data_IF_006768960702
#
_entry.id   IF_006768960702
#
_cell.length_a   1.000
_cell.length_b   1.000
_cell.length_c   1.000
_cell.angle_alpha   90.00
_cell.angle_beta   90.00
_cell.angle_gamma   90.00
#
_symmetry.space_group_name_H-M   'P 1'
#
loop_
_entity.id
_entity.type
_entity.pdbx_description
1 polymer ?
#
# COMPACT_ATOMS: atom_id res chain seq x y z
N UNK A 1 -25.02 -21.73 -9.60
CA UNK A 1 -24.88 -22.38 -7.39
C UNK A 1 -24.05 -23.24 -7.74
N UNK A 2 -24.46 -24.13 -8.51
CA UNK A 2 -23.38 -25.52 -8.34
C UNK A 2 -22.28 -25.85 -8.77
N UNK A 3 -21.74 -24.66 -9.82
CA UNK A 3 -20.06 -24.46 -10.09
C UNK A 3 -19.68 -23.90 -8.69
N UNK A 4 -19.60 -23.31 -7.83
CA UNK A 4 -18.65 -22.37 -6.62
C UNK A 4 -18.73 -23.63 -5.52
N UNK A 5 -19.65 -24.29 -5.16
CA UNK A 5 -19.28 -25.78 -4.22
C UNK A 5 -18.14 -26.49 -4.91
N UNK A 6 -18.06 -26.61 -6.23
CA UNK A 6 -16.66 -27.76 -6.75
C UNK A 6 -15.18 -27.14 -6.58
N UNK A 7 -15.42 -25.94 -7.36
CA UNK A 7 -14.14 -25.35 -6.08
C UNK A 7 -13.92 -25.59 -4.83
N UNK A 8 -14.86 -25.39 -3.96
CA UNK A 8 -14.54 -25.31 -2.71
C UNK A 8 -13.76 -27.00 -2.08
N UNK A 9 -14.67 -27.60 -2.85
CA UNK A 9 -14.96 -29.43 -2.22
C UNK A 9 -12.65 -29.49 -3.37
N UNK A 10 -12.42 -29.00 -4.13
CA UNK A 10 -11.60 -29.50 -4.63
C UNK A 10 -10.20 -28.57 -4.01
N UNK A 11 -9.98 -27.11 -3.62
CA UNK A 11 -9.25 -27.01 -2.73
C UNK A 11 -9.27 -27.39 -1.17
N UNK A 12 -9.96 -27.69 -0.54
CA UNK A 12 -9.92 -28.61 0.55
C UNK A 12 -9.65 -29.96 0.49
N UNK A 13 -9.06 -30.95 -0.50
CA UNK A 13 -8.59 -31.84 -1.29
C UNK A 13 -7.54 -31.99 -1.45
N UNK A 14 -6.96 -30.07 -2.14
CA UNK A 14 -5.39 -30.09 -2.39
C UNK A 14 -4.83 -29.69 -1.34
N UNK A 15 -5.47 -29.29 -0.03
CA UNK A 15 -4.50 -28.55 1.37
C UNK A 15 -4.77 -30.15 2.29
N UNK A 16 -6.14 -31.14 1.85
CA UNK A 16 -5.74 -32.54 2.53
C UNK A 16 -4.35 -33.22 1.97
N UNK A 17 -4.11 -33.12 0.58
CA UNK A 17 -3.20 -33.72 -0.04
C UNK A 17 -1.57 -33.15 0.04
N UNK A 18 -1.47 -31.94 0.24
CA UNK A 18 -0.13 -31.32 0.69
C UNK A 18 0.26 -32.02 2.11
N UNK A 19 -0.74 -31.70 3.07
CA UNK A 19 -0.77 -32.36 4.30
C UNK A 19 -0.49 -33.89 4.64
N UNK A 20 -0.72 -34.67 3.67
CA UNK A 20 -0.65 -36.12 3.50
C UNK A 20 1.15 -36.67 3.82
N UNK A 21 1.97 -35.56 3.32
CA UNK A 21 3.46 -36.03 3.42
C UNK A 21 4.20 -35.77 4.59
N UNK A 22 3.68 -34.73 5.85
CA UNK A 22 4.15 -34.48 6.73
C UNK A 22 3.34 -35.38 7.90
N UNK A 23 2.93 -35.96 8.08
CA UNK A 23 2.30 -36.71 9.27
C UNK A 23 1.40 -35.88 10.56
N UNK A 24 0.74 -35.04 9.93
CA UNK A 24 -0.43 -34.43 11.25
C UNK A 24 -1.43 -34.01 10.85
N UNK A 25 -2.21 -34.54 11.26
CA UNK A 25 -4.34 -33.98 10.53
C UNK A 25 -4.26 -32.94 10.96
N UNK A 26 -3.92 -32.08 9.72
CA UNK A 26 -5.03 -30.23 10.11
C UNK A 26 -6.42 -30.76 10.36
N UNK A 27 -7.16 -30.32 11.61
CA UNK A 27 -8.81 -30.31 11.47
C UNK A 27 -8.74 -28.70 11.38
N UNK A 28 -10.28 -28.93 10.61
CA UNK A 28 -10.67 -27.42 10.37
C UNK A 28 -10.98 -26.63 11.61
N UNK A 29 -10.61 -25.45 11.39
CA UNK A 29 -10.18 -24.22 12.58
C UNK A 29 -11.07 -23.89 13.28
N UNK A 30 -11.22 -24.69 14.51
CA UNK A 30 -11.94 -24.44 15.51
C UNK A 30 -10.92 -24.85 16.78
N UNK A 31 -10.90 -23.69 17.34
CA UNK A 31 -10.53 -23.34 18.92
C UNK A 31 -8.59 -23.36 18.50
N UNK A 32 -7.86 -22.77 19.80
CA UNK A 32 -6.44 -22.11 19.71
C UNK A 32 -5.43 -23.45 19.89
N UNK A 33 -5.86 -24.42 19.87
CA UNK A 33 -5.37 -26.02 20.44
C UNK A 33 -4.09 -25.82 18.73
N UNK A 34 -4.35 -25.46 17.65
CA UNK A 34 -3.66 -25.28 16.35
C UNK A 34 -2.51 -24.43 15.83
N UNK A 35 -2.79 -23.53 17.04
CA UNK A 35 -1.99 -21.71 16.47
C UNK A 35 -0.21 -22.54 16.95
N UNK A 36 0.51 -22.10 15.87
CA UNK A 36 1.67 -22.13 16.02
C UNK A 36 2.39 -21.17 15.92
N UNK A 37 2.43 -20.01 15.26
CA UNK A 37 2.52 -18.84 15.34
C UNK A 37 1.37 -17.63 15.97
N UNK A 38 1.98 -16.53 16.56
CA UNK A 38 1.59 -15.09 16.94
C UNK A 38 2.38 -13.99 16.11
N UNK A 39 1.05 -12.46 15.80
CA UNK A 39 1.95 -11.96 14.81
C UNK A 39 1.40 -10.32 15.57
N UNK A 40 2.51 -9.97 15.54
CA UNK A 40 2.16 -8.42 16.11
C UNK A 40 2.07 -7.62 14.57
N UNK A 41 0.76 -7.12 14.05
CA UNK A 41 0.52 -6.01 13.76
C UNK A 41 0.69 -4.69 13.46
N UNK A 42 1.33 -3.80 13.42
CA UNK A 42 1.36 -2.35 13.48
C UNK A 42 0.53 -1.59 12.89
N UNK A 43 0.11 -0.68 12.84
CA UNK A 43 -1.07 0.10 11.83
C UNK A 43 -0.68 1.54 12.26
N UNK A 44 -0.53 2.46 11.76
CA UNK A 44 -0.91 3.86 12.27
C UNK A 44 -2.57 4.72 12.09
N UNK A 45 -3.18 4.12 11.93
CA UNK A 45 -4.68 4.36 12.25
C UNK A 45 -5.33 3.09 11.79
N UNK A 46 -6.32 2.42 12.46
CA UNK A 46 -7.15 1.87 12.71
C UNK A 46 -8.30 2.01 11.82
N UNK A 47 -8.36 2.85 11.81
CA UNK A 47 -9.64 3.19 10.94
C UNK A 47 -9.68 3.83 9.56
N UNK A 48 -8.55 4.16 9.22
CA UNK A 48 -8.19 4.14 7.90
C UNK A 48 -8.57 3.13 6.52
N UNK A 49 -9.14 3.43 5.87
CA UNK A 49 -9.27 2.13 4.69
C UNK A 49 -8.01 1.55 4.34
N UNK A 50 -6.88 2.08 4.09
CA UNK A 50 -5.88 1.37 3.35
C UNK A 50 -5.45 0.00 4.86
N UNK A 51 -5.23 1.11 5.95
CA UNK A 51 -4.71 0.15 7.32
C UNK A 51 -5.98 -1.00 7.50
N UNK A 52 -7.08 -0.60 7.07
CA UNK A 52 -8.50 -1.17 7.47
C UNK A 52 -8.20 -2.90 6.17
N UNK A 53 -8.18 -2.75 4.95
CA UNK A 53 -7.72 -3.32 3.85
C UNK A 53 -6.22 -4.33 4.39
N UNK A 54 -5.71 -3.86 4.63
CA UNK A 54 -4.58 -5.01 5.39
C UNK A 54 -4.87 -5.73 6.47
N UNK A 55 -5.62 -5.02 7.70
CA UNK A 55 -5.83 -5.86 8.84
C UNK A 55 -6.60 -6.92 8.09
N UNK A 56 -7.57 -6.54 7.32
CA UNK A 56 -8.40 -7.91 6.95
C UNK A 56 -7.90 -8.72 6.49
N UNK A 57 -6.95 -8.56 4.88
CA UNK A 57 -5.90 -9.48 4.56
C UNK A 57 -5.57 -10.57 5.14
N UNK A 58 -4.92 -10.19 6.35
CA UNK A 58 -4.27 -10.87 7.76
C UNK A 58 -5.46 -11.54 8.33
N UNK A 59 -6.58 -10.89 8.88
CA UNK A 59 -7.16 -11.51 9.75
C UNK A 59 -8.43 -12.59 8.97
N UNK A 60 -9.02 -12.48 7.64
CA UNK A 60 -9.67 -12.73 7.09
C UNK A 60 -9.21 -13.99 5.99
N UNK A 61 -7.86 -13.50 5.57
CA UNK A 61 -7.61 -14.65 4.58
C UNK A 61 -6.33 -15.46 4.95
N UNK A 62 -5.38 -14.72 4.99
CA UNK A 62 -4.07 -15.40 5.76
C UNK A 62 -3.80 -16.20 7.19
N UNK A 63 -5.11 -16.14 8.38
CA UNK A 63 -5.13 -16.85 9.38
C UNK A 63 -6.15 -17.44 8.93
N UNK A 64 -6.72 -18.05 7.43
CA UNK A 64 -7.49 -18.93 7.36
C UNK A 64 -6.68 -20.20 6.54
N UNK A 65 -5.44 -19.83 6.11
CA UNK A 65 -4.72 -20.65 5.06
C UNK A 65 -3.57 -21.25 5.87
N UNK A 66 -3.30 -20.42 7.47
CA UNK A 66 -2.10 -20.60 7.75
C UNK A 66 -2.17 -20.87 9.24
N UNK A 67 -1.44 -21.68 10.32
CA UNK A 67 -1.56 -21.60 11.65
C UNK A 67 -0.91 -20.64 12.19
N UNK A 68 -1.76 -19.11 12.13
CA UNK A 68 -1.04 -17.76 12.82
C UNK A 68 -2.33 -17.86 13.69
N UNK A 69 -2.24 -16.39 14.38
CA UNK A 69 -2.64 -15.46 14.97
C UNK A 69 -1.98 -14.12 15.01
N UNK A 70 -3.16 -13.23 14.46
CA UNK A 70 -2.89 -11.51 14.31
C UNK A 70 -3.15 -10.87 16.16
N UNK A 71 -2.32 -9.75 15.83
CA UNK A 71 -2.90 -9.10 17.07
C UNK A 71 -2.79 -7.46 16.59
N UNK A 72 -3.47 -6.59 16.36
CA UNK A 72 -3.09 -5.31 15.95
C UNK A 72 -2.99 -4.73 16.62
N UNK A 73 -1.66 -3.68 16.80
CA UNK A 73 -2.01 -2.13 17.18
C UNK A 73 -3.20 -1.25 17.45
N UNK A 74 -3.13 -0.37 18.70
CA UNK A 74 -3.85 0.85 18.38
C UNK A 74 -3.25 1.30 17.35
N UNK A 75 -4.13 3.07 17.29
CA UNK A 75 -3.07 4.24 16.23
C UNK A 75 -2.05 4.20 16.98
N UNK A 76 -0.62 3.74 15.88
CA UNK A 76 0.52 4.66 16.34
C UNK A 76 0.73 5.67 15.92
N UNK A 77 1.33 6.53 16.88
CA UNK A 77 1.88 8.28 16.29
C UNK A 77 3.31 8.32 16.17
N UNK A 78 4.19 7.90 16.96
CA UNK A 78 5.17 7.80 17.43
C UNK A 78 6.31 6.41 17.46
N UNK A 79 7.66 6.59 16.76
CA UNK A 79 8.49 5.17 17.39
C UNK A 79 8.84 5.03 18.41
N UNK A 80 8.07 5.90 19.50
CA UNK A 80 7.90 5.42 21.13
C UNK A 80 6.70 4.26 21.47
N UNK A 81 5.38 4.84 20.66
CA UNK A 81 4.38 3.41 20.92
C UNK A 81 4.69 2.78 19.58
N UNK A 82 5.26 3.00 19.15
CA UNK A 82 5.37 1.38 18.43
C UNK A 82 6.65 0.43 19.11
N UNK A 83 7.80 0.98 19.49
CA UNK A 83 8.41 0.53 20.77
C UNK A 83 7.71 -0.35 21.54
N UNK A 84 7.12 0.70 22.21
CA UNK A 84 5.85 0.04 23.48
C UNK A 84 5.14 -1.54 22.84
N UNK A 85 4.50 -1.10 21.84
CA UNK A 85 3.61 -2.43 21.49
C UNK A 85 4.72 -3.49 20.91
N UNK A 86 5.72 -3.09 20.75
CA UNK A 86 6.60 -4.54 20.45
C UNK A 86 7.50 -5.38 21.69
N UNK A 87 7.50 -4.28 22.86
CA UNK A 87 7.84 -5.25 24.14
C UNK A 87 6.58 -5.64 24.79
N UNK A 88 4.98 -4.85 24.81
CA UNK A 88 3.97 -5.77 24.98
C UNK A 88 3.80 -6.77 24.48
N UNK A 89 3.82 -6.86 23.23
CA UNK A 89 3.52 -8.11 22.49
C UNK A 89 4.71 -9.54 22.58
N UNK A 90 6.06 -8.92 23.32
CA UNK A 90 7.05 -10.07 23.71
C UNK A 90 6.48 -10.40 25.31
N UNK A 91 5.86 -9.94 26.10
CA UNK A 91 5.56 -10.24 27.37
C UNK A 91 3.63 -11.23 27.10
N UNK A 92 3.59 -11.17 25.60
CA UNK A 92 2.35 -11.99 25.49
C UNK A 92 2.85 -12.70 24.72
N UNK A 93 4.08 -13.32 24.49
CA UNK A 93 4.87 -14.60 23.40
C UNK A 93 4.69 -14.33 22.21
N UNK A 94 4.37 -12.92 21.36
CA UNK A 94 3.96 -13.24 20.20
C UNK A 94 6.03 -13.02 19.42
N UNK A 95 5.63 -13.87 18.79
CA UNK A 95 6.61 -14.36 17.67
C UNK A 95 7.84 -13.53 16.70
N UNK A 96 7.02 -12.42 16.17
CA UNK A 96 7.34 -11.28 15.53
C UNK A 96 6.26 -10.40 15.01
N UNK A 97 6.89 -9.55 14.19
CA UNK A 97 6.24 -8.24 13.93
C UNK A 97 6.25 -7.72 12.26
N UNK A 98 4.89 -7.47 11.63
CA UNK A 98 4.53 -6.70 10.49
C UNK A 98 4.46 -5.59 10.65
N UNK A 99 5.21 -4.14 10.28
CA UNK A 99 4.67 -2.65 10.79
C UNK A 99 4.84 -1.91 9.03
N UNK A 100 3.00 -1.55 9.67
CA UNK A 100 3.08 -0.24 8.33
C UNK A 100 3.32 1.10 8.74
N UNK A 101 3.88 0.92 9.84
CA UNK A 101 4.41 2.74 10.33
C UNK A 101 6.27 2.69 9.99
N UNK A 102 6.92 2.63 10.58
CA UNK A 102 8.10 1.98 10.47
C UNK A 102 8.86 3.98 10.72
N UNK A 103 8.44 4.26 11.59
CA UNK A 103 9.03 6.21 11.92
C UNK A 103 10.16 5.83 12.39
N UNK A 104 11.33 6.87 12.55
CA UNK A 104 12.32 6.32 13.03
C UNK A 104 12.43 4.96 13.89
N UNK A 105 13.30 4.11 12.11
CA UNK A 105 13.22 2.82 12.28
C UNK A 105 14.64 2.33 12.85
N UNK A 106 15.64 3.23 12.51
CA UNK A 106 16.74 3.19 14.09
C UNK A 106 16.53 2.30 15.37
N UNK A 107 15.84 3.47 15.87
CA UNK A 107 14.66 3.31 17.26
C UNK A 107 13.67 2.02 17.63
N UNK A 108 13.52 1.37 16.22
CA UNK A 108 12.54 0.31 16.52
C UNK A 108 13.27 -0.57 16.45
N UNK A 109 14.70 -1.17 15.18
CA UNK A 109 15.11 -2.13 15.49
C UNK A 109 15.93 -2.49 16.70
N UNK A 110 16.51 -1.26 17.36
CA UNK A 110 17.30 -1.27 18.17
C UNK A 110 16.76 -2.03 19.18
N UNK A 111 15.09 -1.68 19.70
CA UNK A 111 13.81 -2.15 20.08
C UNK A 111 14.04 -3.88 19.64
N UNK A 112 14.00 -4.05 18.43
CA UNK A 112 13.25 -5.44 18.29
C UNK A 112 14.81 -6.28 18.69
N UNK A 113 16.30 -6.12 18.49
CA UNK A 113 16.87 -6.56 18.91
C UNK A 113 17.37 -6.83 20.58
N UNK A 114 16.92 -5.51 21.00
CA UNK A 114 16.93 -5.70 22.69
C UNK A 114 16.01 -6.62 23.27
N UNK A 115 14.79 -6.74 22.93
CA UNK A 115 13.94 -7.73 22.59
C UNK A 115 13.50 -9.21 22.10
N UNK A 116 14.49 -9.10 21.07
CA UNK A 116 14.44 -10.75 20.14
C UNK A 116 13.86 -10.56 19.42
N UNK A 117 13.38 -9.98 19.15
CA UNK A 117 11.73 -9.29 18.37
C UNK A 117 11.75 -9.95 16.55
N UNK A 118 11.45 -10.68 15.61
CA UNK A 118 11.60 -10.55 14.32
C UNK A 118 10.56 -9.63 14.01
N UNK A 119 11.30 -8.31 12.91
CA UNK A 119 10.64 -7.62 12.49
C UNK A 119 10.43 -7.53 11.11
N UNK A 120 9.41 -7.24 10.16
CA UNK A 120 9.63 -6.74 9.18
C UNK A 120 8.56 -5.72 8.62
N UNK A 121 9.46 -4.62 7.67
CA UNK A 121 8.80 -3.50 7.52
C UNK A 121 7.59 -3.67 6.29
N UNK A 122 6.42 -3.87 6.17
CA UNK A 122 5.35 -3.75 5.17
C UNK A 122 4.99 -2.35 4.47
N UNK A 123 4.97 -2.04 3.42
CA UNK A 123 4.71 -0.99 2.78
C UNK A 123 5.03 0.12 3.29
N UNK A 124 6.61 0.67 3.41
CA UNK A 124 7.06 1.74 4.03
C UNK A 124 8.54 1.57 2.97
N UNK A 125 8.96 2.83 3.04
CA UNK A 125 10.24 2.97 2.51
C UNK A 125 11.67 3.15 3.28
N UNK A 126 12.87 2.84 3.57
CA UNK A 126 13.86 2.94 4.10
C UNK A 126 14.63 3.89 3.32
N UNK A 127 15.68 4.63 3.58
CA UNK A 127 16.83 4.81 3.51
C UNK A 127 17.97 4.25 2.87
N UNK A 128 18.47 4.74 1.93
CA UNK A 128 19.96 3.88 2.00
C UNK A 128 20.79 4.26 3.49
N UNK A 129 20.64 5.59 3.36
CA UNK A 129 21.33 5.82 5.08
C UNK A 129 20.91 4.90 5.78
N UNK A 130 19.90 4.97 6.30
CA UNK A 130 19.09 4.22 7.38
C UNK A 130 19.22 2.66 7.00
N UNK A 131 18.98 2.22 5.82
CA UNK A 131 19.41 1.05 5.83
C UNK A 131 20.54 0.40 6.18
N UNK A 132 21.56 1.01 5.83
CA UNK A 132 23.38 0.26 6.23
C UNK A 132 23.15 0.71 7.18
N UNK A 133 22.37 1.23 8.34
CA UNK A 133 23.08 1.22 9.67
C UNK A 133 22.35 -0.34 10.24
N UNK A 134 20.85 -0.41 9.95
CA UNK A 134 20.26 -1.58 10.38
C UNK A 134 20.63 -2.65 10.42
N UNK A 135 20.98 -2.96 8.25
CA UNK A 135 21.10 -4.44 7.89
C UNK A 135 21.75 -5.63 9.02
N UNK A 136 22.36 -4.77 9.84
CA UNK A 136 23.22 -6.00 10.37
C UNK A 136 22.34 -6.90 11.27
N UNK A 137 21.68 -6.05 11.99
CA UNK A 137 20.46 -6.60 12.81
C UNK A 137 20.01 -8.04 12.71
N UNK A 138 20.41 -8.78 13.65
CA UNK A 138 19.55 -10.35 13.44
C UNK A 138 18.09 -10.43 13.35
N UNK A 139 17.17 -9.55 13.87
CA UNK A 139 16.02 -9.36 14.31
C UNK A 139 14.88 -8.78 13.01
N UNK A 140 16.08 -7.66 12.48
CA UNK A 140 15.42 -6.84 11.22
C UNK A 140 15.38 -7.42 10.14
N UNK A 141 14.31 -8.21 9.85
CA UNK A 141 14.17 -9.01 8.15
C UNK A 141 14.01 -8.31 6.74
N UNK A 142 13.88 -6.89 7.12
CA UNK A 142 13.75 -5.91 6.15
C UNK A 142 12.73 -5.38 5.83
N UNK A 143 12.45 -4.74 4.20
CA UNK A 143 11.15 -4.42 4.28
C UNK A 143 10.28 -4.78 2.50
N UNK A 144 9.30 -4.88 2.42
CA UNK A 144 8.11 -5.01 1.01
C UNK A 144 7.93 -3.95 1.03
N UNK A 145 7.26 -3.12 -0.43
CA UNK A 145 6.71 -2.46 -0.51
C UNK A 145 7.43 -1.23 -1.55
N UNK A 146 6.33 -0.31 -2.17
CA UNK A 146 6.67 0.59 -3.35
C UNK A 146 8.30 1.12 -2.85
N UNK A 147 8.66 1.32 -3.76
CA UNK A 147 9.92 2.68 -3.80
C UNK A 147 9.91 3.88 -4.37
N UNK A 148 11.13 4.24 -4.16
CA UNK A 148 10.84 6.15 -4.96
C UNK A 148 10.36 6.21 -6.06
N UNK A 149 10.71 4.67 -6.79
CA UNK A 149 10.37 5.12 -8.67
C UNK A 149 9.04 4.74 -8.96
N UNK A 150 8.49 3.43 -7.89
CA UNK A 150 6.95 3.49 -7.72
C UNK A 150 6.15 4.44 -7.32
N UNK A 151 6.63 5.36 -6.20
CA UNK A 151 5.81 6.95 -5.71
C UNK A 151 6.04 7.60 -6.93
N UNK A 152 6.86 7.72 -7.50
CA UNK A 152 7.20 8.75 -8.74
C UNK A 152 6.08 8.18 -10.29
N UNK A 153 6.39 7.12 -10.39
CA UNK A 153 5.34 6.35 -11.15
C UNK A 153 3.98 6.92 -11.16
N UNK A 154 3.71 7.02 -10.24
CA UNK A 154 2.10 6.29 -9.88
C UNK A 154 1.31 8.25 -10.15
N UNK A 155 2.22 9.02 -9.24
CA UNK A 155 2.25 10.06 -9.83
C UNK A 155 2.18 10.93 -11.31
N UNK A 156 3.36 10.27 -12.08
CA UNK A 156 3.33 10.42 -13.40
C UNK A 156 2.04 9.94 -14.05
N UNK A 157 2.06 8.65 -14.24
CA UNK A 157 0.73 7.87 -14.85
C UNK A 157 -0.24 8.71 -14.46
N UNK A 158 -0.86 9.05 -13.30
CA UNK A 158 -2.23 9.90 -12.62
C UNK A 158 -1.97 11.18 -13.70
N UNK A 159 -1.23 12.39 -14.15
CA UNK A 159 -1.37 13.56 -14.59
C UNK A 159 -1.06 12.44 -16.45
N UNK A 160 -0.27 11.57 -16.57
CA UNK A 160 -0.40 11.42 -18.08
C UNK A 160 -2.53 10.94 -18.64
N UNK A 161 -3.26 10.49 -17.84
CA UNK A 161 -4.40 10.19 -17.89
C UNK A 161 -4.96 11.47 -18.10
N UNK A 162 -4.74 12.48 -16.84
CA UNK A 162 -5.90 13.99 -17.16
C UNK A 162 -4.85 14.51 -17.86
N UNK A 163 -4.20 14.94 -18.34
CA UNK A 163 -3.71 15.45 -19.84
C UNK A 163 -3.91 14.92 -20.94
N UNK A 164 -4.60 13.92 -20.99
CA UNK A 164 -5.02 13.39 -22.70
C UNK A 164 -6.31 13.90 -22.66
N UNK A 165 -7.35 14.17 -21.43
CA UNK A 165 -8.45 14.96 -21.59
C UNK A 165 -9.00 16.12 -21.82
N UNK A 166 -10.15 16.93 -21.13
CA UNK A 166 -10.52 18.09 -21.29
C UNK A 166 -10.02 19.15 -20.28
N UNK A 167 -9.10 18.81 -19.73
CA UNK A 167 -8.21 19.57 -18.87
C UNK A 167 -7.56 20.66 -19.02
N UNK A 168 -7.66 21.49 -18.65
CA UNK A 168 -7.22 23.07 -18.57
C UNK A 168 -6.09 23.39 -17.07
N UNK A 169 -7.13 23.27 -16.50
CA UNK A 169 -7.44 24.01 -14.81
C UNK A 169 -7.05 22.58 -13.91
N UNK A 170 -5.80 22.41 -13.30
CA UNK A 170 -5.37 21.31 -12.37
C UNK A 170 -5.02 21.98 -11.23
N UNK A 171 -5.45 21.78 -10.15
CA UNK A 171 -5.35 21.69 -8.53
C UNK A 171 -4.28 20.52 -8.24
N UNK A 172 -3.29 20.44 -7.63
CA UNK A 172 -2.15 19.12 -6.50
C UNK A 172 -2.48 19.69 -5.90
N UNK A 173 -2.68 18.62 -4.93
CA UNK A 173 -2.85 17.97 -3.92
C UNK A 173 -1.62 17.02 -3.30
N UNK A 174 -0.81 17.85 -2.08
CA UNK A 174 0.25 17.28 -1.89
C UNK A 174 0.76 17.62 -0.41
N UNK A 175 1.57 16.47 0.84
CA UNK A 175 1.78 16.52 1.93
C UNK A 175 2.32 17.54 2.16
N UNK A 176 2.99 18.10 1.35
CA UNK A 176 4.06 19.39 1.60
C UNK A 176 5.17 18.84 2.15
N UNK A 177 6.65 19.69 2.53
CA UNK A 177 7.83 19.18 2.71
C UNK A 177 7.52 19.22 4.72
N UNK A 178 6.52 19.87 5.19
CA UNK A 178 6.23 19.72 6.40
C UNK A 178 6.05 18.62 6.94
N UNK A 179 5.09 17.53 6.26
CA UNK A 179 5.52 16.43 6.42
C UNK A 179 6.31 15.52 6.62
N UNK A 180 7.22 15.81 5.82
CA UNK A 180 8.29 14.49 5.81
C UNK A 180 8.04 13.28 5.13
N UNK A 181 7.32 13.37 4.19
CA UNK A 181 7.16 12.44 3.55
C UNK A 181 7.62 12.19 2.15
N UNK A 182 8.83 11.28 2.62
CA UNK A 182 9.69 11.50 0.95
C UNK A 182 8.55 10.70 -0.82
N UNK A 183 7.40 9.52 -0.03
CA UNK A 183 6.69 8.76 -0.82
C UNK A 183 5.61 10.23 -1.28
N UNK A 184 5.28 11.07 -0.98
CA UNK A 184 4.36 12.35 -1.30
C UNK A 184 5.21 13.07 -2.19
N UNK A 185 6.24 13.31 -1.87
CA UNK A 185 7.29 14.25 -2.57
C UNK A 185 7.14 13.83 -4.05
N UNK A 186 7.63 12.22 -4.07
CA UNK A 186 8.01 11.81 -5.29
C UNK A 186 6.83 11.70 -6.09
N UNK A 187 5.77 11.00 -5.69
CA UNK A 187 4.28 11.68 -6.21
C UNK A 187 4.21 13.08 -6.95
N UNK A 188 4.46 13.75 -6.34
CA UNK A 188 4.39 15.32 -6.28
C UNK A 188 5.25 15.75 -7.74
N UNK A 189 6.55 15.29 -7.49
CA UNK A 189 7.68 15.24 -8.63
C UNK A 189 7.00 14.27 -9.76
N UNK A 190 6.36 13.31 -9.72
CA UNK A 190 5.95 12.60 -11.15
C UNK A 190 4.90 13.43 -11.33
N UNK A 191 3.87 13.76 -10.55
CA UNK A 191 2.86 14.37 -11.24
C UNK A 191 2.80 15.97 -11.67
N UNK A 192 4.28 16.44 -11.82
CA UNK A 192 4.45 17.90 -12.26
C UNK A 192 4.91 17.57 -13.49
N UNK A 193 6.08 16.98 -13.37
CA UNK A 193 7.00 16.07 -14.95
C UNK A 193 6.19 15.76 -15.66
N UNK A 194 4.54 14.89 -15.22
CA UNK A 194 4.01 14.49 -16.10
C UNK A 194 3.50 15.36 -17.00
N UNK A 195 2.77 16.56 -15.96
CA UNK A 195 2.02 17.21 -16.94
C UNK A 195 2.65 18.28 -17.77
N UNK A 196 3.97 18.47 -16.82
CA UNK A 196 5.09 19.66 -17.95
C UNK A 196 5.19 18.87 -19.34
N UNK A 197 6.02 17.25 -19.18
CA UNK A 197 5.63 16.41 -20.67
C UNK A 197 4.70 16.15 -21.34
N UNK A 198 3.19 16.22 -20.75
CA UNK A 198 2.48 15.65 -21.71
C UNK A 198 1.65 17.27 -22.27
N UNK A 199 1.26 17.93 -21.46
CA UNK A 199 0.84 19.39 -21.78
C UNK A 199 1.99 20.21 -22.59
N UNK A 200 3.00 19.98 -22.17
CA UNK A 200 4.26 20.89 -23.19
C UNK A 200 4.82 21.71 -22.30
N UNK A 201 4.12 21.97 -20.84
CA UNK A 201 5.11 23.17 -20.52
C UNK A 201 6.19 23.38 -19.74
N UNK A 202 7.40 24.47 -19.65
CA UNK A 202 8.16 25.00 -18.71
C UNK A 202 7.78 25.64 -17.54
N UNK A 203 8.03 24.93 -16.53
CA UNK A 203 7.98 25.70 -15.26
C UNK A 203 8.81 26.52 -14.99
N UNK A 204 8.63 28.11 -14.57
CA UNK A 204 10.04 29.12 -14.01
C UNK A 204 10.68 28.86 -12.75
N UNK A 205 10.20 27.58 -12.36
CA UNK A 205 10.89 26.93 -11.09
C UNK A 205 11.47 25.70 -10.78
N UNK A 206 12.44 25.26 -10.40
CA UNK A 206 12.84 23.16 -10.45
C UNK A 206 11.50 22.64 -9.68
N UNK A 207 11.06 21.81 -10.30
CA UNK A 207 9.77 20.93 -9.90
C UNK A 207 10.12 20.60 -8.16
N UNK A 208 11.45 19.85 -7.95
CA UNK A 208 11.73 19.64 -6.69
C UNK A 208 11.42 21.21 -5.71
N UNK A 209 11.36 22.04 -6.10
CA UNK A 209 11.04 22.92 -5.27
C UNK A 209 9.77 23.37 -5.28
N UNK A 210 8.75 23.08 -6.47
CA UNK A 210 7.42 23.23 -6.43
C UNK A 210 6.79 21.98 -5.72
N UNK A 211 7.45 21.13 -5.74
CA UNK A 211 6.70 19.59 -4.86
C UNK A 211 7.39 20.00 -3.65
N UNK A 212 8.12 20.99 -3.01
CA UNK A 212 7.87 20.99 -1.76
C UNK A 212 7.33 22.35 -0.78
N UNK A 213 6.31 23.33 -2.28
CA UNK A 213 5.74 24.35 -1.48
C UNK A 213 5.43 24.14 -0.18
N UNK A 214 4.80 25.28 0.32
CA UNK A 214 4.37 25.08 2.19
C UNK A 214 3.27 25.46 2.14
N UNK A 215 2.86 26.47 0.84
CA UNK A 215 1.96 27.61 0.91
C UNK A 215 1.41 27.29 -0.46
N UNK A 216 -0.15 27.74 -0.62
CA UNK A 216 -0.59 27.78 -1.56
C UNK A 216 -0.19 28.10 -2.99
N UNK A 217 0.09 28.03 -3.94
CA UNK A 217 1.16 28.90 -5.02
C UNK A 217 0.62 28.08 -6.70
N UNK A 218 -0.07 29.16 -7.09
CA UNK A 218 -0.17 29.38 -8.84
C UNK A 218 1.38 29.46 -9.42
N UNK A 219 1.32 28.03 -10.51
CA UNK A 219 2.27 27.87 -10.85
C UNK A 219 2.72 28.54 -12.14
N UNK A 220 3.80 28.75 -12.53
CA UNK A 220 3.93 29.60 -13.77
C UNK A 220 4.20 28.35 -14.73
N UNK A 221 3.53 28.51 -15.33
CA UNK A 221 3.59 26.71 -16.65
C UNK A 221 4.36 27.32 -18.23
N UNK A 222 4.03 29.00 -18.23
CA UNK A 222 4.35 29.11 -19.87
C UNK A 222 3.70 29.01 -20.86
N UNK A 223 2.35 29.10 -20.11
CA UNK A 223 0.86 28.37 -20.94
C UNK A 223 0.28 29.64 -20.47
N UNK A 224 -0.48 30.29 -21.26
CA UNK A 224 -2.00 31.22 -20.75
C UNK A 224 -3.05 30.40 -20.58
N UNK A 225 -3.16 29.23 -21.35
CA UNK A 225 -4.54 28.06 -21.26
C UNK A 225 -4.44 26.89 -20.20
N UNK A 226 -3.22 26.42 -19.87
CA UNK A 226 -3.28 25.41 -18.50
C UNK A 226 -2.85 26.11 -17.19
N UNK A 227 -3.56 25.53 -16.56
CA UNK A 227 -3.09 27.07 -14.63
C UNK A 227 -3.09 25.34 -13.83
N UNK A 228 -1.87 25.48 -13.10
CA UNK A 228 -1.60 24.69 -12.48
C UNK A 228 -1.56 25.02 -11.00
N UNK A 229 -2.51 25.06 -9.93
CA UNK A 229 -2.63 25.08 -8.09
C UNK A 229 -1.85 24.26 -7.61
N UNK A 230 -1.00 24.39 -6.82
CA UNK A 230 0.28 23.35 -5.62
C UNK A 230 -0.48 23.62 -4.60
N UNK A 231 -1.51 23.01 -3.81
CA UNK A 231 -2.28 23.14 -2.36
C UNK A 231 -1.84 22.57 -1.63
N UNK A 232 -0.55 22.32 -0.57
CA UNK A 232 0.10 21.68 0.31
C UNK A 232 -0.76 21.14 1.61
N UNK A 233 -0.10 20.31 2.03
CA UNK A 233 -0.54 20.17 3.42
C UNK A 233 -1.79 18.65 3.86
N UNK A 234 -1.44 18.15 4.42
CA UNK A 234 -2.31 17.10 4.74
C UNK A 234 -3.88 17.44 4.88
N UNK A 235 -4.84 16.56 4.40
CA UNK A 235 -6.14 17.01 5.01
C UNK A 235 -6.81 16.58 5.87
N UNK A 236 -6.21 15.62 6.33
CA UNK A 236 -6.59 15.33 8.18
C UNK A 236 -6.28 16.22 8.96
N UNK A 237 -5.50 17.84 8.68
CA UNK A 237 -4.87 18.94 9.34
C UNK A 237 -5.87 20.19 9.24
N UNK A 238 -6.39 20.90 9.92
CA UNK A 238 -6.73 22.11 9.63
C UNK A 238 -6.34 23.03 8.65
N UNK A 239 -5.16 23.09 8.26
CA UNK A 239 -4.35 23.73 7.81
C UNK A 239 -3.90 22.77 6.54
N UNK A 240 -4.40 22.24 6.02
CA UNK A 240 -4.61 21.60 4.45
C UNK A 240 -5.92 21.54 4.19
N UNK A 241 -6.78 21.56 4.93
CA UNK A 241 -8.19 21.85 4.92
C UNK A 241 -8.63 23.35 4.24
N UNK A 242 -7.75 24.24 4.93
CA UNK A 242 -7.98 25.54 4.26
C UNK A 242 -7.43 26.16 3.67
N UNK A 243 -6.10 25.64 3.09
CA UNK A 243 -5.51 25.93 2.16
C UNK A 243 -6.28 25.38 1.01
N UNK A 244 -6.87 24.41 0.98
CA UNK A 244 -7.93 23.86 -0.18
C UNK A 244 -8.93 24.97 -0.04
N UNK A 245 -9.92 25.27 0.96
CA UNK A 245 -11.01 25.69 0.84
C UNK A 245 -10.80 27.17 0.00
N UNK A 246 -9.20 27.95 0.04
CA UNK A 246 -9.22 29.22 0.10
C UNK A 246 -8.70 29.09 -1.52
N UNK A 247 -7.91 28.02 -2.09
CA UNK A 247 -7.75 27.89 -3.91
C UNK A 247 -9.52 27.82 -4.30
N UNK A 248 -10.19 26.99 -3.65
CA UNK A 248 -11.37 27.04 -4.52
C UNK A 248 -12.63 27.87 -4.11
N UNK A 249 -12.31 29.51 -3.04
CA UNK A 249 -12.63 30.81 -3.40
C UNK A 249 -11.89 31.17 -4.57
N UNK A 250 -10.78 31.35 -4.67
CA UNK A 250 -10.12 31.99 -5.44
C UNK A 250 -10.17 31.30 -7.06
N UNK A 251 -10.59 30.13 -7.14
CA UNK A 251 -10.19 29.99 -8.60
C UNK A 251 -11.18 28.66 -9.12
N UNK A 252 -11.92 28.17 -10.21
CA UNK A 252 -12.28 26.95 -10.64
C UNK A 252 -11.06 25.93 -11.35
N UNK A 253 -11.71 24.90 -11.12
CA UNK A 253 -11.02 23.80 -11.47
C UNK A 253 -11.80 22.47 -12.45
N UNK A 254 -10.48 21.90 -13.48
CA UNK A 254 -11.68 21.00 -13.94
C UNK A 254 -10.68 19.46 -13.51
N UNK A 255 -9.12 19.46 -12.88
CA UNK A 255 -9.08 18.31 -11.73
C UNK A 255 -8.70 18.61 -11.01
N UNK A 256 -8.83 17.77 -10.06
CA UNK A 256 -7.96 17.29 -8.74
C UNK A 256 -7.03 16.44 -8.65
N UNK A 257 -5.61 16.76 -8.41
CA UNK A 257 -4.77 15.40 -8.71
C UNK A 257 -3.88 15.45 -7.23
N UNK A 258 -4.31 13.96 -6.00
CA UNK A 258 -4.54 14.26 -5.13
C UNK A 258 -3.31 12.75 -5.33
N UNK A 259 -1.95 13.14 -4.03
CA UNK A 259 -1.16 12.45 -3.77
C UNK A 259 -0.68 12.05 -2.76
N UNK A 260 -2.44 11.34 -2.34
CA UNK A 260 -2.67 10.92 -1.08
C UNK A 260 -4.50 10.34 -1.35
N UNK A 261 -4.95 9.75 0.08
CA UNK A 261 -6.27 9.51 0.01
C UNK A 261 -7.32 10.77 -0.10
N UNK A 262 -8.23 10.56 -0.60
CA UNK A 262 -9.22 11.65 -1.31
C UNK A 262 -10.28 11.81 -0.02
N UNK A 263 -10.39 10.45 0.87
CA UNK A 263 -11.92 10.39 1.60
C UNK A 263 -12.46 11.97 2.42
N UNK A 264 -11.23 11.97 2.84
CA UNK A 264 -11.66 13.80 3.83
C UNK A 264 -11.87 14.64 3.03
N UNK A 265 -12.27 14.68 1.45
CA UNK A 265 -11.70 15.94 0.78
C UNK A 265 -13.02 15.76 -0.28
N UNK A 266 -13.73 14.81 0.10
CA UNK A 266 -14.42 14.05 -1.15
C UNK A 266 -16.13 15.49 -1.11
N UNK A 267 -16.05 15.79 -0.20
CA UNK A 267 -17.53 16.95 0.69
C UNK A 267 -17.23 17.68 -0.01
N UNK A 268 -16.04 18.20 0.77
CA UNK A 268 -15.31 19.61 -0.45
C UNK A 268 -15.47 19.44 -1.51
N UNK A 269 -14.97 18.58 -2.13
CA UNK A 269 -14.81 18.65 -3.95
C UNK A 269 -16.48 19.08 -4.31
N UNK A 270 -17.18 17.71 -4.05
CA UNK A 270 -18.70 18.00 -4.10
C UNK A 270 -19.32 18.96 -4.16
N UNK A 271 -19.05 20.25 -3.26
CA UNK A 271 -19.66 20.94 -2.32
C UNK A 271 -19.26 22.52 -3.97
N UNK A 272 -18.03 22.12 -3.86
CA UNK A 272 -16.85 22.92 -5.11
C UNK A 272 -17.83 22.81 -6.29
N UNK A 273 -18.14 21.56 -6.99
CA UNK A 273 -18.36 21.13 -8.23
C UNK A 273 -20.22 21.67 -8.39
N UNK A 274 -20.79 21.58 -7.46
CA UNK A 274 -22.14 22.44 -7.25
C UNK A 274 -21.94 23.81 -7.25
N UNK A 275 -21.33 24.86 -6.48
CA UNK A 275 -21.30 26.11 -6.25
C UNK A 275 -20.40 26.50 -7.71
N UNK A 276 -19.65 25.96 -8.64
CA UNK A 276 -19.10 26.24 -10.01
C UNK A 276 -19.80 25.46 -10.83
N UNK A 277 -20.84 25.08 -10.77
CA UNK A 277 -21.79 23.93 -12.00
C UNK A 277 -21.15 23.57 -13.09
N UNK A 278 -19.81 22.54 -12.46
CA UNK A 278 -19.21 21.52 -13.58
C UNK A 278 -18.58 20.34 -12.63
N UNK A 279 -18.58 19.44 -13.36
CA UNK A 279 -17.66 18.15 -12.54
C UNK A 279 -16.62 18.70 -12.68
N UNK A 280 -15.65 17.86 -11.56
CA UNK A 280 -14.37 18.32 -10.88
C UNK A 280 -14.04 16.85 -11.26
N UNK A 281 -12.67 16.40 -12.05
CA UNK A 281 -12.13 15.14 -12.15
C UNK A 281 -11.46 15.13 -11.31
N UNK A 282 -11.51 13.34 -9.95
CA UNK A 282 -10.27 13.22 -9.49
C UNK A 282 -9.64 12.07 -9.35
N UNK A 283 -8.57 12.67 -9.10
CA UNK A 283 -7.46 11.43 -9.32
C UNK A 283 -6.56 11.30 -7.76
N UNK A 284 -6.22 10.40 -7.64
CA UNK A 284 -5.83 9.48 -5.98
C UNK A 284 -4.40 8.80 -6.02
N UNK A 285 -3.81 8.90 -5.45
CA UNK A 285 -2.44 7.97 -5.05
C UNK A 285 -3.18 7.37 -3.61
N UNK A 286 -4.24 6.23 -4.07
CA UNK A 286 -4.96 5.63 -2.85
C UNK A 286 -4.43 4.20 -2.51
N UNK A 287 -5.22 3.71 -2.51
CA UNK A 287 -5.52 2.12 -2.29
C UNK A 287 -7.10 1.64 -2.88
N UNK A 288 -7.35 0.54 -3.17
CA UNK A 288 -8.00 -0.72 -3.74
C UNK A 288 -8.77 -1.25 -1.96
N UNK A 289 -9.39 -0.24 -1.32
CA UNK A 289 -10.23 -0.61 -0.60
C UNK A 289 -11.92 -0.57 -0.74
N UNK A 290 -11.91 -0.89 0.27
CA UNK A 290 -14.14 -1.25 0.06
C UNK A 290 -14.81 0.19 -0.19
N UNK A 291 -14.23 1.28 0.54
CA UNK A 291 -14.62 2.55 0.31
C UNK A 291 -13.98 3.72 -1.09
N UNK A 292 -12.95 3.08 -1.23
CA UNK A 292 -12.59 3.66 -2.81
C UNK A 292 -13.44 2.95 -3.71
N UNK A 293 -13.88 1.82 -3.38
CA UNK A 293 -15.17 0.81 -4.28
C UNK A 293 -16.05 1.40 -4.62
N UNK A 294 -16.77 2.23 -3.33
CA UNK A 294 -18.14 2.22 -3.12
C UNK A 294 -17.67 3.91 -4.14
N UNK A 295 -16.78 4.78 -3.41
CA UNK A 295 -16.79 6.24 -4.54
C UNK A 295 -16.88 6.07 -5.70
N UNK A 296 -16.08 5.18 -6.52
CA UNK A 296 -15.92 4.81 -7.90
C UNK A 296 -17.26 4.75 -8.93
N UNK A 297 -17.78 3.75 -7.67
CA UNK A 297 -19.17 2.95 -8.11
C UNK A 297 -20.54 3.78 -7.88
N UNK A 298 -20.09 5.15 -7.26
CA UNK A 298 -21.11 6.28 -7.00
C UNK A 298 -20.95 7.58 -8.03
N UNK A 299 -22.22 8.04 -8.77
CA UNK A 299 -22.00 8.75 -9.24
C UNK A 299 -22.11 9.91 -8.97
N UNK A 300 -21.48 11.14 -9.18
CA UNK A 300 -21.72 12.68 -8.45
C UNK A 300 -23.30 13.42 -9.31
N UNK A 301 -23.64 14.77 -8.78
CA UNK A 301 -24.73 15.54 -9.14
C UNK A 301 -24.20 15.87 -10.86
N UNK A 302 -23.78 15.25 -11.34
CA UNK A 302 -23.75 15.25 -12.52
C UNK A 302 -23.34 14.07 -13.55
N UNK A 303 -23.40 13.09 -13.25
CA UNK A 303 -23.68 11.57 -13.47
C UNK A 303 -22.02 11.43 -13.90
N UNK A 304 -20.99 11.38 -13.50
CA UNK A 304 -19.37 11.11 -13.50
C UNK A 304 -19.58 10.10 -12.27
N UNK A 305 -18.12 9.34 -12.25
CA UNK A 305 -17.89 8.62 -11.27
C UNK A 305 -17.06 9.54 -10.22
N UNK A 306 -17.20 9.79 -9.01
CA UNK A 306 -16.86 10.17 -8.15
C UNK A 306 -15.33 10.30 -7.82
N UNK A 307 -14.62 9.22 -8.20
CA UNK A 307 -12.92 9.28 -8.66
C UNK A 307 -12.87 9.07 -10.11
N UNK A 308 -12.13 9.69 -10.74
CA UNK A 308 -11.74 9.16 -12.19
C UNK A 308 -10.56 8.07 -12.57
N UNK A 309 -9.77 8.63 -11.65
CA UNK A 309 -8.80 7.74 -11.63
C UNK A 309 -7.87 7.48 -9.97
N UNK A 310 -7.48 6.18 -9.87
CA UNK A 310 -6.63 5.91 -8.96
C UNK A 310 -5.37 5.35 -8.79
N UNK A 311 -4.00 5.59 -8.31
CA UNK A 311 -2.93 4.78 -8.17
C UNK A 311 -3.51 4.22 -6.92
N UNK A 312 -2.74 2.65 -6.53
CA UNK A 312 -2.77 2.46 -5.17
C UNK A 312 -2.49 0.94 -4.78
N UNK A 313 -2.35 1.19 -3.24
CA UNK A 313 -2.00 -0.25 -2.95
C UNK A 313 -3.25 -1.53 -2.78
N UNK A 314 -2.58 -2.24 -2.67
CA UNK A 314 -4.09 -3.69 -2.94
C UNK A 314 -4.05 -4.39 -1.48
N UNK A 315 -4.86 -5.42 -0.90
CA UNK A 315 -4.67 -6.05 0.36
C UNK A 315 -3.77 -7.01 0.27
N UNK A 316 -3.40 -7.70 -0.65
CA UNK A 316 -2.54 -8.91 -0.48
C UNK A 316 -1.19 -7.99 -0.46
N UNK A 317 -0.72 -6.93 -1.11
CA UNK A 317 0.47 -6.16 -1.13
C UNK A 317 1.88 -6.99 0.25
N UNK A 318 0.66 -7.15 1.34
CA UNK A 318 1.39 -7.19 2.35
C UNK A 318 1.64 -9.04 2.44
N UNK A 319 1.41 -9.82 1.70
CA UNK A 319 1.31 -11.23 1.69
C UNK A 319 3.24 -11.91 1.58
N UNK A 320 3.95 -10.89 0.62
CA UNK A 320 5.58 -11.30 0.91
C UNK A 320 6.25 -10.57 1.80
N UNK A 321 5.82 -9.58 2.86
CA UNK A 321 6.05 -9.75 4.63
C UNK A 321 5.52 -10.76 4.90
N UNK A 322 4.72 -11.11 5.43
CA UNK A 322 4.15 -12.67 6.06
C UNK A 322 5.14 -13.13 5.75
N UNK A 323 5.36 -13.49 4.49
CA UNK A 323 6.37 -14.78 4.19
C UNK A 323 7.62 -14.97 4.65
N UNK A 324 8.06 -14.11 4.15
CA UNK A 324 9.50 -13.46 5.13
C UNK A 324 9.33 -13.70 6.53
N UNK A 325 8.84 -13.00 7.05
CA UNK A 325 8.07 -13.27 8.88
C UNK A 325 8.30 -14.86 8.96
N UNK A 326 7.02 -15.41 8.34
CA UNK A 326 7.09 -16.99 8.63
C UNK A 326 8.27 -17.55 8.41
N UNK A 327 9.07 -17.22 7.47
CA UNK A 327 10.46 -18.20 7.30
C UNK A 327 11.14 -17.92 8.33
N UNK A 328 11.23 -16.68 9.01
CA UNK A 328 12.44 -16.94 10.27
C UNK A 328 11.88 -16.97 11.65
N UNK A 329 10.52 -16.80 11.66
CA UNK A 329 10.18 -17.99 13.09
C UNK A 329 9.89 -19.44 12.51
N UNK A 330 9.68 -19.49 11.48
CA UNK A 330 10.23 -21.67 11.12
C UNK A 330 11.35 -21.78 11.43
N UNK A 331 12.69 -21.05 11.61
CA UNK A 331 14.05 -21.22 12.04
C UNK A 331 14.42 -21.24 10.63
N UNK A 332 13.74 -20.70 9.24
CA UNK A 332 14.80 -20.61 7.96
C UNK A 332 14.72 -19.01 7.29
N UNK A 333 15.08 -17.93 8.23
CA UNK A 333 15.76 -16.56 7.66
C UNK A 333 16.56 -16.68 6.50
N UNK A 334 17.60 -17.73 6.87
CA UNK A 334 18.42 -17.52 5.39
C UNK A 334 17.86 -17.64 3.84
N UNK A 335 16.16 -18.68 4.37
CA UNK A 335 15.18 -18.42 2.52
C UNK A 335 14.91 -17.40 2.34
N UNK A 336 14.78 -15.84 3.08
CA UNK A 336 14.95 -14.62 2.15
C UNK A 336 15.88 -13.78 2.41
N UNK A 337 17.22 -14.35 2.23
CA UNK A 337 18.73 -13.77 1.46
C UNK A 337 19.44 -14.66 1.17
N UNK A 338 20.39 -14.38 0.67
CA UNK A 338 21.30 -14.96 0.21
C UNK A 338 22.51 -14.38 0.50
N UNK A 339 22.33 -12.88 1.11
CA UNK A 339 23.82 -12.27 2.49
C UNK A 339 23.56 -13.28 3.08
N UNK A 340 25.09 -13.57 3.13
CA UNK A 340 25.48 -15.06 4.41
C UNK A 340 25.71 -13.98 5.58
N UNK A 341 25.82 -12.47 5.45
CA UNK A 341 26.22 -11.49 6.50
C UNK A 341 25.05 -10.67 7.28
N UNK A 342 23.69 -11.11 6.28
CA UNK A 342 22.74 -10.05 7.01
C UNK A 342 21.68 -11.18 6.95
N UNK A 343 20.10 -10.91 7.06
CA UNK A 343 19.40 -11.58 7.58
C UNK A 343 18.02 -10.75 6.67
N UNK A 344 18.74 -9.46 6.29
CA UNK A 344 17.97 -8.49 5.75
C UNK A 344 17.68 -8.71 4.52
N UNK A 345 16.51 -8.25 3.79
CA UNK A 345 16.24 -8.28 2.21
C UNK A 345 15.07 -7.39 2.27
N UNK A 346 15.67 -6.42 0.85
CA UNK A 346 14.80 -5.08 0.20
C UNK A 346 13.85 -5.79 -1.09
N UNK A 347 12.66 -6.26 -0.88
CA UNK A 347 11.60 -6.69 -2.01
C UNK A 347 10.98 -5.48 -2.37
N UNK A 348 10.63 -5.16 -3.67
CA UNK A 348 10.14 -4.19 -4.45
C UNK A 348 8.20 -4.21 -4.72
N UNK A 349 8.00 -3.35 -5.02
CA UNK A 349 6.29 -4.04 -5.58
C UNK A 349 5.31 -2.40 -5.86
N UNK A 350 4.97 -2.40 -7.40
CA UNK A 350 4.45 -1.02 -7.80
C UNK A 350 2.87 -1.46 -6.79
N UNK A 351 2.11 -0.13 -7.61
CA UNK A 351 1.26 0.41 -7.53
C UNK A 351 0.22 -0.20 -8.55
N UNK A 352 -1.21 -0.72 -8.43
CA UNK A 352 -1.86 -0.91 -9.43
C UNK A 352 -2.80 0.60 -9.51
N UNK A 353 -3.12 0.46 -10.89
CA UNK A 353 -3.90 1.71 -11.22
C UNK A 353 -5.21 1.26 -11.92
N UNK A 354 -6.15 2.15 -11.88
CA UNK A 354 -8.34 2.10 -12.52
C UNK A 354 -8.10 3.37 -13.22
N UNK A 355 -8.40 3.59 -14.09
CA UNK A 355 -8.71 5.07 -15.17
C UNK A 355 -10.37 4.67 -15.33
N UNK A 356 -11.18 3.64 -14.70
CA UNK A 356 -12.28 3.79 -15.05
C UNK A 356 -12.82 2.68 -14.00
N UNK A 357 -14.39 2.38 -14.06
CA UNK A 357 -15.22 1.76 -13.24
C UNK A 357 -14.74 0.27 -13.20
N UNK A 358 -14.22 0.04 -14.50
CA UNK A 358 -14.57 -1.62 -15.01
C UNK A 358 -12.98 -2.22 -14.24
N UNK A 359 -12.36 -1.35 -14.47
CA UNK A 359 -10.60 -1.48 -14.29
C UNK A 359 -11.04 -1.32 -12.59
N UNK A 360 -11.33 -0.37 -12.27
CA UNK A 360 -11.11 -0.36 -10.99
C UNK A 360 -12.03 -1.75 -9.95
N UNK A 361 -12.76 -2.29 -10.46
CA UNK A 361 -14.01 -3.31 -10.44
C UNK A 361 -13.29 -4.62 -10.57
N UNK A 362 -12.57 -4.97 -11.42
CA UNK A 362 -11.66 -6.10 -11.90
C UNK A 362 -10.19 -6.28 -11.12
N UNK A 363 -9.76 -4.82 -10.87
CA UNK A 363 -8.17 -4.87 -9.74
C UNK A 363 -8.90 -5.09 -8.11
N UNK A 364 -10.13 -4.60 -7.85
CA UNK A 364 -10.67 -4.48 -6.51
C UNK A 364 -11.17 -6.43 -6.33
N UNK A 365 -11.67 -7.06 -7.42
CA UNK A 365 -11.82 -8.47 -7.26
C UNK A 365 -10.88 -9.29 -6.59
N UNK A 366 -9.24 -8.70 -7.30
CA UNK A 366 -8.74 -9.99 -7.12
C UNK A 366 -7.68 -9.41 -5.44
N UNK A 367 -8.24 -8.55 -5.17
CA UNK A 367 -8.10 -8.34 -3.00
C UNK A 367 -9.49 -9.34 -2.48
N UNK A 368 -10.36 -9.27 -2.90
CA UNK A 368 -11.37 -10.03 -2.75
C UNK A 368 -11.66 -11.47 -2.65
N UNK A 369 -11.14 -12.23 -3.64
CA UNK A 369 -11.55 -13.32 -3.93
C UNK A 369 -10.00 -14.14 -3.05
N UNK A 370 -10.53 -15.20 -2.12
CA UNK A 370 -9.38 -16.23 -1.42
C UNK A 370 -8.77 -17.35 -2.44
N UNK A 371 -9.71 -17.59 -3.61
CA UNK A 371 -8.66 -18.22 -4.95
C UNK A 371 -7.79 -17.32 -6.09
N UNK A 372 -8.26 -16.16 -6.00
CA UNK A 372 -8.11 -15.10 -7.06
C UNK A 372 -7.01 -14.14 -6.68
N UNK A 373 -6.69 -14.01 -5.69
CA UNK A 373 -5.97 -12.87 -4.69
C UNK A 373 -4.43 -12.78 -5.55
N UNK A 374 -3.80 -11.81 -5.26
CA UNK A 374 -2.73 -11.62 -5.67
C UNK A 374 -1.72 -11.89 -5.09
N UNK A 375 -1.63 -12.28 -4.15
CA UNK A 375 -0.94 -13.23 -3.32
C UNK A 375 -1.59 -14.29 -2.48
N UNK A 376 -1.97 -15.43 -3.24
CA UNK A 376 -2.79 -16.25 -2.71
C UNK A 376 -2.07 -17.16 -1.55
N UNK A 377 -2.23 -17.45 -0.73
CA UNK A 377 -1.69 -18.51 0.42
C UNK A 377 -1.20 -19.60 -0.28
N UNK A 378 -1.91 -20.57 -1.38
CA UNK A 378 -0.83 -21.24 -2.16
C UNK A 378 0.14 -20.63 -2.66
N UNK A 379 0.56 -19.50 -3.13
CA UNK A 379 1.42 -18.86 -3.84
C UNK A 379 2.59 -18.56 -2.54
N UNK A 380 1.86 -18.06 -1.39
CA UNK A 380 2.95 -17.63 -0.59
C UNK A 380 3.32 -18.61 0.47
N UNK A 381 3.03 -20.70 0.02
CA UNK A 381 3.38 -21.81 0.60
C UNK A 381 4.56 -22.14 -0.23
N UNK A 382 4.30 -21.89 -1.29
CA UNK A 382 5.75 -22.27 -2.59
C UNK A 382 6.66 -21.10 -2.28
N UNK A 383 7.16 -20.35 -1.58
CA UNK A 383 8.20 -19.40 -0.95
C UNK A 383 8.39 -19.24 0.59
N UNK A 384 7.61 -20.20 1.60
CA UNK A 384 8.09 -20.50 2.53
C UNK A 384 8.57 -21.74 3.10
N UNK A 385 9.53 -21.54 3.34
CA UNK A 385 10.56 -22.66 3.28
C UNK A 385 9.94 -24.39 3.91
N UNK A 386 9.10 -23.90 5.28
CA UNK A 386 8.33 -24.80 5.76
C UNK A 386 7.20 -25.63 5.10
N UNK A 387 6.96 -25.34 4.07
CA UNK A 387 6.11 -25.88 3.16
C UNK A 387 6.74 -25.95 1.64
N UNK A 388 7.42 -25.81 1.19
CA UNK A 388 8.72 -25.98 0.04
C UNK A 388 9.80 -26.03 0.35
N UNK A 389 10.55 -27.02 0.96
CA UNK A 389 11.82 -27.37 1.33
C UNK A 389 12.90 -26.50 0.63
N UNK A 390 12.46 -26.54 -0.85
CA UNK A 390 13.43 -26.59 -2.04
C UNK A 390 13.19 -25.12 -2.76
N UNK A 391 12.45 -23.86 -1.96
CA UNK A 391 12.65 -22.56 -2.35
C UNK A 391 13.39 -22.21 -1.88
N UNK A 392 13.88 -20.72 -2.50
CA UNK A 392 15.22 -20.16 -2.50
C UNK A 392 15.05 -18.49 -2.54
N UNK A 393 15.33 -17.68 -1.62
CA UNK A 393 15.54 -16.10 -2.20
C UNK A 393 15.14 -15.33 -3.35
N UNK A 394 15.84 -16.27 -4.21
CA UNK A 394 15.19 -15.54 -5.53
C UNK A 394 13.50 -16.06 -6.07
N UNK A 395 13.29 -17.20 -5.26
CA UNK A 395 11.93 -17.50 -5.89
C UNK A 395 10.30 -16.70 -4.81
N UNK A 396 11.13 -16.11 -4.00
CA UNK A 396 10.66 -15.05 -3.09
C UNK A 396 10.72 -13.78 -3.72
N UNK A 397 11.91 -13.45 -4.05
CA UNK A 397 11.70 -12.20 -5.08
C UNK A 397 11.31 -12.25 -5.98
N UNK A 398 11.09 -13.21 -6.49
CA UNK A 398 10.79 -13.33 -8.26
C UNK A 398 9.05 -13.18 -7.71
N UNK A 399 8.76 -13.98 -6.79
CA UNK A 399 7.18 -13.56 -6.15
C UNK A 399 6.50 -12.54 -6.12
N UNK A 400 7.31 -11.66 -5.41
CA UNK A 400 7.09 -10.35 -4.85
C UNK A 400 7.48 -9.49 -5.89
N UNK A 401 8.26 -9.28 -6.81
CA UNK A 401 8.42 -8.73 -7.75
C UNK A 401 7.46 -8.92 -9.24
N UNK A 402 6.78 -10.08 -9.10
CA UNK A 402 5.59 -10.15 -9.88
C UNK A 402 3.84 -9.86 -9.70
N UNK A 403 3.86 -8.38 -9.30
CA UNK A 403 2.87 -7.44 -8.94
C UNK A 403 1.93 -7.21 -9.85
N UNK A 404 2.45 -7.36 -11.40
CA UNK A 404 1.70 -6.53 -12.31
C UNK A 404 0.17 -7.61 -12.20
N UNK A 405 -0.75 -6.59 -12.82
CA UNK A 405 -1.86 -7.30 -13.59
C UNK A 405 -1.65 -8.48 -14.30
N UNK A 406 -0.83 -8.81 -14.96
CA UNK A 406 -0.66 -9.81 -16.28
C UNK A 406 -0.16 -11.14 -15.26
N UNK A 407 0.87 -10.31 -14.37
CA UNK A 407 1.33 -11.68 -13.38
C UNK A 407 0.45 -11.98 -12.65
N UNK A 408 -0.64 -11.45 -12.21
CA UNK A 408 -1.09 -11.97 -11.36
C UNK A 408 -2.70 -12.84 -12.04
N UNK A 409 -2.92 -12.48 -13.13
CA UNK A 409 -3.29 -13.10 -13.98
C UNK A 409 -3.43 -14.68 -14.41
N UNK A 410 -1.91 -14.29 -14.83
CA UNK A 410 -1.05 -16.03 -14.76
C UNK A 410 -1.17 -16.74 -13.87
N UNK A 411 -0.35 -16.26 -12.52
CA UNK A 411 -0.90 -17.32 -11.37
C UNK A 411 -1.85 -17.77 -10.93
N UNK A 412 -3.34 -16.96 -11.44
CA UNK A 412 -4.26 -17.51 -11.36
C UNK A 412 -4.59 -18.71 -11.99
N UNK A 413 -4.35 -18.49 -13.19
CA UNK A 413 -4.82 -19.85 -14.69
C UNK A 413 -3.70 -20.70 -14.08
N UNK A 414 -2.48 -20.75 -13.71
CA UNK A 414 -1.61 -21.66 -13.43
C UNK A 414 -1.96 -22.49 -11.97
N UNK A 415 -3.22 -21.69 -10.88
CA UNK A 415 -3.38 -22.29 -9.68
C UNK A 415 -4.39 -23.06 -10.11
#
# INVERSE_FOLDING_TARGET
MIFKNFKILGFLLLLLAVFAVGGKKVSAAGEDEDIQYTIGVVVYNQDSPEMNMFMNYYREYIQQGFPVKFYFSGNISSAEDECDFIRAMKQQGVSGIISFYGQDIQKIVETCDEEEMYYVLGSGNISDEDYDKIKSSQYFLGRVGPDAKADYEAGYNMSDYFADSDTSNYIVLTGGSSAGNYMHLQRTIGVLEGLAEKEGLTYSEDVEKLAVSEETTVVDTGKDDISITICPGYMAVPKGINNLKHAFVDANYDAVLCTFNVDEIMKIITAKEEEQGSNIKIGAVDCFSQENHDEINTEDSFGNPKIDYIAGKYASMGGPAFAILYNAMAGYPEANTDDADSNTVRLYQGFWSASDKDSFNELYGYTQDIYENAYSCADLMKVIKAYNTDTTPDDLKALTEAYTVEDVQKRIEEN
#
